data_IF_169226293027
#
_entry.id   IF_169226293027
#
_cell.length_a   1.000
_cell.length_b   1.000
_cell.length_c   1.000
_cell.angle_alpha   90.00
_cell.angle_beta   90.00
_cell.angle_gamma   90.00
#
_symmetry.space_group_name_H-M   'P 1'
#
loop_
_entity.id
_entity.type
_entity.pdbx_description
1 polymer ?
#
# COMPACT_ATOMS: atom_id res chain seq x y z
N UNK A 1 -10.00 19.05 -0.11
CA UNK A 1 -8.59 18.01 1.01
C UNK A 1 -9.22 18.38 2.47
N UNK A 2 -9.54 17.25 2.72
CA UNK A 2 -9.79 16.73 4.22
C UNK A 2 -8.66 16.83 4.48
N UNK A 3 -8.32 17.79 5.78
CA UNK A 3 -7.06 17.73 6.73
C UNK A 3 -6.99 16.04 7.17
N UNK A 4 -6.44 15.10 7.31
CA UNK A 4 -6.58 13.74 7.59
C UNK A 4 -5.10 13.88 8.98
N UNK A 5 -4.85 14.91 9.51
CA UNK A 5 -4.42 15.66 10.97
C UNK A 5 -2.61 15.05 10.29
N UNK A 6 -2.22 14.55 9.48
CA UNK A 6 -1.02 13.90 9.09
C UNK A 6 -0.08 14.27 7.85
N UNK A 7 0.89 14.77 8.17
CA UNK A 7 2.30 14.83 7.32
C UNK A 7 2.81 14.14 6.32
N UNK A 8 2.33 13.03 6.18
CA UNK A 8 2.76 11.87 5.16
C UNK A 8 2.21 12.04 4.13
N UNK A 9 3.05 11.87 3.09
CA UNK A 9 2.59 11.75 1.50
C UNK A 9 1.52 10.60 1.28
N UNK A 10 0.52 11.23 0.65
CA UNK A 10 -0.48 10.16 0.22
C UNK A 10 0.16 9.09 -0.59
N UNK A 11 -0.20 8.23 -0.68
CA UNK A 11 0.05 7.25 -2.11
C UNK A 11 -0.34 7.65 -3.12
N UNK A 12 0.35 7.49 -3.95
CA UNK A 12 0.28 8.31 -5.94
C UNK A 12 -1.03 8.44 -6.41
N UNK A 13 -1.93 7.38 -5.49
CA UNK A 13 -2.99 7.02 -6.16
C UNK A 13 -4.24 6.99 -4.71
N UNK A 14 -5.74 7.42 -5.26
CA UNK A 14 -6.43 7.53 -3.65
C UNK A 14 -7.32 6.49 -4.12
N UNK A 15 -8.14 5.77 -3.38
CA UNK A 15 -9.10 5.22 -3.01
C UNK A 15 -10.82 5.70 -2.76
N UNK A 16 -11.85 5.63 -3.90
CA UNK A 16 -13.13 6.49 -2.46
C UNK A 16 -13.86 5.18 -3.05
N UNK A 17 -15.14 5.70 -2.16
CA UNK A 17 -16.67 5.12 -2.08
C UNK A 17 -17.26 5.06 -3.44
N UNK A 18 -17.40 4.32 -3.94
CA UNK A 18 -18.47 4.73 -5.07
C UNK A 18 -19.95 4.74 -4.45
N UNK A 19 -20.24 4.10 -3.96
CA UNK A 19 -21.44 4.53 -2.81
C UNK A 19 -21.29 4.41 -1.67
N UNK A 20 -22.52 5.01 -0.67
CA UNK A 20 -22.27 4.67 0.75
C UNK A 20 -22.37 3.43 1.19
N UNK A 21 -21.49 3.33 1.80
CA UNK A 21 -21.08 1.53 2.88
C UNK A 21 -21.27 1.85 4.38
N UNK A 22 -22.22 0.24 4.60
CA UNK A 22 -22.38 0.15 6.21
C UNK A 22 -21.57 -0.15 6.86
N UNK A 23 -21.56 -0.01 7.81
CA UNK A 23 -20.21 -0.26 8.96
C UNK A 23 -20.07 -1.95 8.77
N UNK A 24 -18.86 -2.56 8.64
CA UNK A 24 -18.45 -4.09 8.99
C UNK A 24 -18.97 -4.27 7.68
N UNK A 25 -19.09 -4.13 6.39
CA UNK A 25 -18.80 -4.60 5.45
C UNK A 25 -17.68 -4.79 5.03
N UNK A 26 -17.33 -6.02 4.02
CA UNK A 26 -16.32 -6.53 3.32
C UNK A 26 -16.11 -5.23 2.28
N UNK A 27 -15.53 -4.76 1.94
CA UNK A 27 -15.46 -4.01 0.73
C UNK A 27 -14.32 -4.25 -0.56
N UNK A 28 -13.84 -5.00 -0.32
CA UNK A 28 -12.93 -5.55 -1.35
C UNK A 28 -12.37 -7.03 -0.84
N UNK A 29 -11.87 -7.55 -1.70
CA UNK A 29 -10.61 -9.05 -1.65
C UNK A 29 -9.93 -9.12 -2.82
N UNK A 30 -8.54 -8.89 -2.12
CA UNK A 30 -7.45 -9.25 -3.19
C UNK A 30 -6.61 -10.20 -3.10
N UNK A 31 -5.89 -11.13 -4.16
CA UNK A 31 -4.93 -12.23 -3.99
C UNK A 31 -3.94 -11.39 -4.23
N UNK A 32 -3.16 -11.24 -3.05
CA UNK A 32 -1.41 -10.92 -3.27
C UNK A 32 -0.94 -11.21 -4.32
N UNK A 33 -0.37 -10.17 -5.03
CA UNK A 33 0.43 -10.58 -6.11
C UNK A 33 1.85 -11.07 -5.83
N UNK A 34 2.69 -10.49 -4.15
CA UNK A 34 3.14 -11.28 -3.83
C UNK A 34 3.12 -11.54 -1.95
N UNK A 35 3.61 -12.65 -1.51
CA UNK A 35 3.55 -13.25 -0.17
C UNK A 35 4.73 -13.42 0.11
N UNK A 36 5.75 -12.74 1.81
CA UNK A 36 6.75 -13.17 2.06
C UNK A 36 6.74 -13.57 3.57
N UNK A 37 7.15 -14.17 4.45
CA UNK A 37 7.48 -14.31 5.66
C UNK A 37 7.58 -13.54 6.64
N UNK A 38 8.32 -12.27 6.05
CA UNK A 38 9.04 -10.86 6.80
C UNK A 38 9.37 -9.85 5.55
N UNK A 39 9.03 -8.55 5.90
CA UNK A 39 9.56 -7.54 4.92
C UNK A 39 11.00 -7.45 4.41
N UNK A 40 11.74 -8.37 5.18
CA UNK A 40 13.24 -8.82 5.21
C UNK A 40 13.23 -9.63 4.17
N UNK A 41 12.46 -10.61 3.69
CA UNK A 41 12.34 -11.32 3.56
C UNK A 41 12.08 -11.16 1.61
N UNK A 42 10.98 -10.09 1.28
CA UNK A 42 10.44 -9.53 0.61
C UNK A 42 11.90 -8.77 0.02
N UNK A 43 12.32 -7.96 0.84
CA UNK A 43 13.51 -7.27 0.36
C UNK A 43 14.80 -8.42 -0.56
N UNK A 44 15.12 -9.08 0.06
CA UNK A 44 16.00 -10.34 -0.92
C UNK A 44 15.51 -10.33 -1.91
N UNK A 45 14.30 -11.11 -2.22
CA UNK A 45 13.22 -11.86 -2.72
C UNK A 45 12.92 -11.98 -4.19
N UNK A 46 12.57 -10.05 -3.42
CA UNK A 46 11.75 -9.20 -4.82
C UNK A 46 12.07 -9.34 -5.86
N UNK A 47 13.39 -8.82 -6.09
CA UNK A 47 14.33 -8.17 -7.32
C UNK A 47 14.23 -10.34 -8.43
N UNK A 48 14.08 -11.07 -7.82
CA UNK A 48 14.10 -12.30 -8.40
C UNK A 48 12.59 -12.67 -8.80
N UNK A 49 11.72 -12.38 -8.05
CA UNK A 49 10.38 -12.49 -7.87
C UNK A 49 9.44 -11.80 -9.06
N UNK A 50 9.87 -10.56 -8.77
CA UNK A 50 9.91 -9.47 -9.96
C UNK A 50 9.41 -10.22 -11.45
N UNK A 51 10.19 -10.86 -11.60
CA UNK A 51 11.06 -11.21 -13.43
C UNK A 51 9.85 -12.04 -13.19
N UNK A 52 9.17 -12.73 -12.59
CA UNK A 52 8.44 -14.18 -12.90
C UNK A 52 6.67 -13.51 -13.04
N UNK A 53 6.88 -11.92 -12.27
CA UNK A 53 5.13 -10.95 -12.42
C UNK A 53 4.87 -10.85 -13.54
N UNK A 54 3.51 -11.94 -14.15
CA UNK A 54 3.24 -11.29 -15.24
C UNK A 54 3.25 -9.93 -15.97
N UNK A 55 3.58 -9.88 -17.16
CA UNK A 55 3.99 -8.12 -17.61
C UNK A 55 2.97 -7.47 -17.38
N UNK A 56 1.41 -7.16 -17.51
CA UNK A 56 0.56 -6.63 -17.20
C UNK A 56 0.44 -6.10 -15.79
N UNK A 57 1.34 -6.90 -14.52
CA UNK A 57 1.19 -6.52 -13.60
C UNK A 57 2.18 -5.78 -13.41
N UNK A 58 3.45 -6.31 -13.84
CA UNK A 58 4.51 -5.40 -13.83
C UNK A 58 4.66 -4.21 -14.01
N UNK A 59 3.66 -3.62 -14.96
CA UNK A 59 3.15 -1.73 -15.84
C UNK A 59 2.48 -1.31 -14.33
N UNK A 60 1.92 -1.99 -13.39
CA UNK A 60 1.18 -1.57 -12.60
C UNK A 60 2.10 -0.93 -11.54
N UNK A 61 2.74 -2.23 -10.87
CA UNK A 61 3.69 -2.38 -9.98
C UNK A 61 4.79 -1.54 -9.57
N UNK A 62 5.30 -1.15 -11.03
CA UNK A 62 6.23 0.17 -11.36
C UNK A 62 5.98 1.01 -11.29
N UNK A 63 4.73 1.80 -11.19
CA UNK A 63 3.49 2.81 -11.26
C UNK A 63 3.70 3.23 -9.49
N UNK A 64 3.51 1.89 -8.79
CA UNK A 64 3.18 2.79 -7.08
C UNK A 64 4.71 3.44 -6.93
N UNK A 65 4.17 4.32 -5.64
CA UNK A 65 4.86 4.87 -4.84
C UNK A 65 6.36 4.51 -4.28
N UNK A 66 7.53 5.32 -4.83
CA UNK A 66 8.81 4.62 -4.77
C UNK A 66 9.56 5.48 -3.43
N UNK A 67 8.33 6.55 -2.89
CA UNK A 67 9.73 7.83 -2.17
C UNK A 67 9.10 9.29 -2.37
N UNK A 68 9.04 9.81 -1.81
CA UNK A 68 9.09 11.71 -2.35
C UNK A 68 10.10 11.57 -3.00
N UNK A 69 11.35 11.30 -2.84
CA UNK A 69 12.44 11.46 -4.09
C UNK A 69 11.90 10.67 -5.08
N UNK A 70 11.25 9.98 -5.51
CA UNK A 70 11.58 9.31 -6.96
C UNK A 70 10.58 10.14 -7.99
N UNK A 71 11.82 9.78 -8.76
CA UNK A 71 11.21 11.24 -9.94
C UNK A 71 10.89 10.47 -11.23
N UNK A 72 10.85 9.10 -11.38
CA UNK A 72 10.81 7.97 -12.37
C UNK A 72 9.48 8.30 -13.29
N UNK A 73 8.60 8.53 -12.30
CA UNK A 73 6.95 8.82 -12.93
C UNK A 73 6.62 10.14 -13.57
N UNK A 74 7.96 11.43 -13.47
CA UNK A 74 8.01 12.44 -13.62
C UNK A 74 9.37 12.64 -14.58
N UNK A 75 9.65 11.87 -15.42
CA UNK A 75 10.71 11.53 -16.23
C UNK A 75 9.63 11.34 -17.77
N UNK A 76 10.34 11.95 -18.62
CA UNK A 76 9.77 12.02 -19.79
C UNK A 76 9.87 10.08 -20.11
N UNK A 77 9.81 9.56 -20.99
CA UNK A 77 9.35 8.33 -22.32
C UNK A 77 11.24 8.26 -22.90
N UNK A 78 12.03 7.70 -22.21
CA UNK A 78 13.26 7.11 -22.66
C UNK A 78 13.60 5.80 -22.21
N UNK A 79 14.96 5.34 -22.71
CA UNK A 79 15.50 4.19 -22.20
C UNK A 79 16.15 4.52 -21.05
N UNK A 80 16.98 5.63 -20.62
CA UNK A 80 16.79 6.07 -19.20
C UNK A 80 15.99 5.79 -18.30
N UNK A 81 14.54 6.26 -18.61
CA UNK A 81 13.58 6.20 -17.38
C UNK A 81 12.92 5.14 -17.18
N UNK A 82 13.54 4.12 -18.33
CA UNK A 82 12.56 2.94 -18.51
C UNK A 82 13.83 1.77 -17.87
N UNK A 83 15.21 2.20 -17.79
CA UNK A 83 16.05 1.19 -16.64
C UNK A 83 15.72 1.82 -15.15
N UNK A 84 15.80 2.88 -15.64
CA UNK A 84 15.40 3.33 -14.18
C UNK A 84 13.90 2.86 -12.93
N UNK A 85 12.92 2.89 -13.59
CA UNK A 85 11.50 2.38 -13.12
C UNK A 85 11.55 0.86 -12.80
N UNK A 86 12.65 0.02 -13.11
CA UNK A 86 12.70 -1.47 -12.58
C UNK A 86 14.18 -1.31 -11.70
N UNK A 87 15.04 -0.42 -11.83
CA UNK A 87 15.99 -0.50 -10.89
C UNK A 87 15.94 -1.18 -9.44
N UNK A 88 16.97 -1.85 -9.35
CA UNK A 88 16.68 -2.80 -7.85
C UNK A 88 16.32 -2.03 -6.81
N UNK A 89 17.01 -0.97 -6.12
CA UNK A 89 16.71 0.29 -5.49
C UNK A 89 15.43 0.91 -5.42
N UNK A 90 15.11 1.26 -6.49
CA UNK A 90 13.31 1.82 -6.92
C UNK A 90 12.50 0.80 -6.17
N UNK A 91 12.85 -0.74 -7.16
CA UNK A 91 11.65 -1.89 -6.48
C UNK A 91 11.81 -1.86 -5.03
N UNK A 92 13.13 -2.11 -4.54
CA UNK A 92 12.66 -2.53 -3.41
C UNK A 92 12.23 -1.06 -1.92
N UNK A 93 12.20 -0.03 -2.92
CA UNK A 93 11.38 1.09 -1.90
C UNK A 93 9.77 0.83 -2.65
N UNK A 94 9.69 0.23 -3.36
CA UNK A 94 8.03 0.32 -3.73
C UNK A 94 7.64 -0.86 -3.09
N UNK A 95 8.07 -2.09 -2.68
CA UNK A 95 7.97 -2.99 -1.50
C UNK A 95 7.81 -2.48 -0.27
N UNK A 96 8.65 -2.02 0.33
CA UNK A 96 8.72 -0.77 1.36
C UNK A 96 7.66 0.16 1.88
N UNK A 97 6.97 0.74 0.84
CA UNK A 97 6.19 1.60 0.84
C UNK A 97 4.37 1.22 0.73
N UNK A 98 4.53 -0.09 -0.26
CA UNK A 98 3.12 -0.45 -0.28
C UNK A 98 3.12 -1.95 0.24
N UNK A 99 4.02 -2.77 0.72
CA UNK A 99 3.91 -3.57 1.31
C UNK A 99 3.11 -3.62 2.89
N UNK A 100 2.23 -4.28 3.09
CA UNK A 100 1.31 -4.38 4.34
C UNK A 100 1.80 -5.20 5.54
N UNK A 101 2.78 -5.31 6.49
CA UNK A 101 2.66 -6.14 7.55
C UNK A 101 1.52 -6.92 8.30
N UNK A 102 0.91 -7.77 8.20
CA UNK A 102 -0.29 -7.48 8.82
C UNK A 102 -0.19 -8.39 10.47
N UNK A 103 -1.51 -9.14 10.99
CA UNK A 103 -0.68 -9.64 12.17
C UNK A 103 -1.64 -10.92 11.46
N UNK A 104 -0.24 -11.98 11.84
CA UNK A 104 -0.51 -13.44 11.96
C UNK A 104 -0.01 -13.72 9.76
N UNK A 105 0.73 -12.89 9.37
CA UNK A 105 1.31 -12.96 8.07
C UNK A 105 2.44 -11.96 8.13
N UNK A 106 3.39 -12.38 7.30
CA UNK A 106 4.44 -11.30 6.60
C UNK A 106 4.13 -10.70 6.22
N UNK A 107 5.26 -10.52 4.91
CA UNK A 107 5.02 -8.82 4.10
C UNK A 107 3.84 -9.01 2.90
N UNK A 108 2.68 -8.74 2.53
CA UNK A 108 1.95 -8.69 1.64
C UNK A 108 1.97 -7.92 0.41
N UNK A 109 1.76 -7.97 -0.45
CA UNK A 109 1.69 -6.90 -1.79
C UNK A 109 0.62 -6.67 -2.49
N UNK A 110 -0.67 -5.76 -2.36
CA UNK A 110 -1.50 -5.67 -3.25
C UNK A 110 -1.62 -4.86 -4.03
N UNK A 111 -2.02 -5.14 -5.38
CA UNK A 111 -2.32 -3.67 -6.09
C UNK A 111 -3.38 -2.37 -5.25
N UNK A 112 -4.23 -3.13 -5.32
CA UNK A 112 -5.70 -2.17 -4.96
C UNK A 112 -5.18 -1.30 -3.91
N UNK A 113 -4.95 -2.24 -2.93
CA UNK A 113 -4.38 -1.77 -1.59
C UNK A 113 -3.36 -0.98 -1.54
N UNK A 114 -2.36 -0.89 -2.36
CA UNK A 114 -1.48 0.52 -2.45
C UNK A 114 -1.73 1.28 -2.80
N UNK A 115 -2.84 2.02 -3.40
CA UNK A 115 -3.96 3.09 -3.61
C UNK A 115 -4.65 3.63 -2.22
N UNK A 116 -4.69 2.94 -1.05
CA UNK A 116 -5.12 3.14 0.04
C UNK A 116 -4.39 3.94 0.72
N UNK A 117 -4.59 5.21 0.92
CA UNK A 117 -3.90 6.26 1.82
C UNK A 117 -3.64 6.63 3.23
N UNK A 118 -2.97 6.54 4.04
CA UNK A 118 -3.10 6.60 5.14
C UNK A 118 -3.59 8.13 6.11
N UNK A 119 -4.90 7.47 7.19
CA UNK A 119 -5.24 8.01 8.05
C UNK A 119 -4.86 7.67 9.18
N UNK A 120 -4.77 8.36 10.25
CA UNK A 120 -4.16 8.20 12.14
C UNK A 120 -5.75 7.28 12.63
N UNK A 121 -6.82 7.88 12.07
CA UNK A 121 -8.51 8.24 12.00
C UNK A 121 -8.95 7.23 10.94
N UNK A 122 -8.27 5.81 10.37
CA UNK A 122 -8.69 5.24 9.12
C UNK A 122 -10.19 4.83 9.31
N UNK A 123 -11.17 4.91 8.66
CA UNK A 123 -12.34 4.48 7.85
C UNK A 123 -12.30 2.85 7.73
N UNK A 124 -11.53 2.38 7.20
CA UNK A 124 -11.45 1.06 6.79
C UNK A 124 -9.80 -0.04 7.61
N UNK A 125 -10.61 -0.92 7.88
CA UNK A 125 -9.45 -1.91 8.29
C UNK A 125 -8.81 -3.12 7.00
N UNK A 126 -7.93 -3.38 7.46
CA UNK A 126 -6.97 -4.42 6.23
C UNK A 126 -6.60 -5.58 7.06
N UNK A 127 -7.04 -6.28 6.46
CA UNK A 127 -6.90 -8.39 6.95
C UNK A 127 -6.64 -9.32 6.27
N UNK A 128 -5.28 -9.92 6.29
CA UNK A 128 -4.96 -10.80 6.02
C UNK A 128 -5.96 -12.42 6.30
N UNK A 129 -7.09 -12.99 5.29
CA UNK A 129 -7.70 -13.73 5.54
C UNK A 129 -7.14 -15.24 4.97
N UNK A 130 -6.33 -15.76 5.92
CA UNK A 130 -5.85 -17.01 5.51
C UNK A 130 -6.92 -18.33 4.95
N UNK A 131 -8.55 -18.18 4.97
CA UNK A 131 -9.05 -19.21 4.22
C UNK A 131 -9.15 -18.99 2.76
N UNK A 132 -8.78 -17.50 2.18
CA UNK A 132 -9.35 -17.18 0.74
C UNK A 132 -7.99 -16.83 0.43
N UNK A 133 -6.71 -16.78 1.46
CA UNK A 133 -5.39 -16.57 0.72
C UNK A 133 -5.62 -15.00 0.32
N UNK A 134 -6.20 -14.29 0.55
CA UNK A 134 -6.85 -12.62 0.40
C UNK A 134 -6.59 -12.04 1.41
N UNK A 135 -5.79 -10.31 1.02
CA UNK A 135 -6.24 -8.92 1.33
C UNK A 135 -7.35 -9.61 1.51
N UNK A 136 -8.25 -8.81 2.68
CA UNK A 136 -9.44 -8.18 2.77
C UNK A 136 -9.28 -6.47 3.34
N UNK A 137 -10.71 -6.05 2.96
CA UNK A 137 -10.71 -4.82 3.51
C UNK A 137 -12.17 -4.41 4.35
N UNK A 138 -12.14 -4.08 5.25
CA UNK A 138 -13.64 -4.19 5.91
C UNK A 138 -13.80 -2.24 6.49
N UNK A 139 -14.77 -1.69 6.13
CA UNK A 139 -15.74 -0.41 6.86
C UNK A 139 -15.65 -0.84 8.47
N UNK A 140 -14.51 0.38 9.12
CA UNK A 140 -14.57 0.67 10.39
C UNK A 140 -15.99 1.49 11.07
N UNK A 141 -16.50 2.18 9.90
CA UNK A 141 -17.58 2.55 10.10
C UNK A 141 -18.69 2.85 9.07
N UNK A 142 -19.64 3.45 8.84
CA UNK A 142 -20.43 3.77 7.79
C UNK A 142 -19.69 5.02 6.63
N UNK A 143 -19.47 4.63 5.63
CA UNK A 143 -18.57 5.73 4.45
C UNK A 143 -19.54 6.02 3.73
N UNK A 144 -19.64 7.53 3.56
CA UNK A 144 -20.38 8.40 2.93
C UNK A 144 -19.86 7.80 1.17
N UNK A 145 -20.62 7.92 0.38
CA UNK A 145 -20.17 8.29 -1.60
C UNK A 145 -19.53 9.74 -1.24
N UNK A 146 -18.30 8.81 -2.44
CA UNK A 146 -17.36 9.53 -2.37
C UNK A 146 -16.00 10.22 -1.43
N UNK A 147 -16.45 9.44 -0.25
CA UNK A 147 -15.55 9.30 0.80
C UNK A 147 -14.33 8.67 0.32
N UNK A 148 -12.99 9.00 0.75
CA UNK A 148 -12.26 8.64 0.33
C UNK A 148 -11.53 7.10 1.87
N UNK A 149 -11.16 5.83 0.78
CA UNK A 149 -10.94 5.19 2.30
C UNK A 149 -9.56 5.07 2.38
N UNK A 150 -9.31 4.78 3.54
CA UNK A 150 -8.56 5.03 4.43
C UNK A 150 -7.92 4.07 5.20
N UNK A 151 -6.28 3.73 5.77
CA UNK A 151 -6.20 2.93 6.41
C UNK A 151 -4.91 3.36 7.60
N UNK A 152 -4.66 3.11 8.37
CA UNK A 152 -3.83 2.65 9.40
C UNK A 152 -2.02 2.52 8.62
N UNK A 153 -1.47 3.03 8.19
CA UNK A 153 0.19 2.34 8.33
C UNK A 153 0.62 1.18 8.90
N UNK A 154 0.57 1.94 10.48
CA UNK A 154 0.71 1.50 11.41
C UNK A 154 0.10 0.41 12.15
N UNK A 155 -0.34 -0.20 12.07
CA UNK A 155 -1.75 -1.61 12.33
C UNK A 155 -1.35 -2.00 13.57
N UNK A 156 -0.04 -2.64 13.12
CA UNK A 156 1.29 -3.05 13.91
C UNK A 156 1.27 -2.50 15.33
N UNK A 157 1.15 -1.13 15.66
CA UNK A 157 1.16 -0.12 16.65
C UNK A 157 0.59 0.92 16.82
N UNK A 158 -0.82 0.15 17.38
CA UNK A 158 -1.92 1.00 17.08
C UNK A 158 -1.79 1.93 18.55
N UNK A 159 -1.06 1.56 19.57
CA UNK A 159 -0.87 1.97 20.78
C UNK A 159 -0.20 3.53 21.04
N UNK A 160 0.36 3.93 19.58
CA UNK A 160 1.50 5.08 19.38
C UNK A 160 0.26 6.26 19.85
N UNK A 161 1.29 6.90 20.57
CA UNK A 161 0.91 8.77 20.24
C UNK A 161 0.70 9.15 18.77
N UNK A 162 0.44 10.51 18.52
CA UNK A 162 0.07 10.88 17.42
C UNK A 162 2.04 11.44 17.12
N UNK A 163 2.59 12.21 17.83
CA UNK A 163 3.60 12.61 17.42
C UNK A 163 4.49 11.53 17.45
N UNK A 164 4.28 10.09 18.07
CA UNK A 164 5.36 9.00 17.79
C UNK A 164 5.36 8.15 15.97
N UNK A 165 3.89 8.30 15.70
CA UNK A 165 3.24 7.26 14.72
C UNK A 165 3.72 8.85 13.20
N UNK A 166 3.89 9.96 13.63
CA UNK A 166 4.28 11.06 12.34
C UNK A 166 5.49 10.76 12.64
N UNK A 167 6.27 10.40 13.86
CA UNK A 167 7.60 10.28 13.65
C UNK A 167 8.08 8.84 12.95
N UNK A 168 7.55 8.13 12.98
CA UNK A 168 7.74 6.60 11.94
C UNK A 168 7.44 6.57 10.93
N UNK A 169 6.12 7.53 10.36
CA UNK A 169 5.75 7.85 9.18
C UNK A 169 7.04 8.60 8.02
N UNK A 170 7.93 9.54 8.95
CA UNK A 170 8.27 10.41 8.40
C UNK A 170 10.05 9.94 7.57
N UNK A 171 10.36 8.73 8.16
CA UNK A 171 11.67 7.88 7.68
C UNK A 171 11.18 7.01 6.77
#
# INVERSE_FOLDING_TARGET
MVNNGCTYPDSSFGAFAAVSLPTGLRIYSETTVLLYDSRNDAYQQFHHDFKQIPEYLKGYFVTLFAGSGDICLTLPASDMRDMQMVATGRLQSIVRYNSIEGQGVGCALGLAISALNHSCKPNTYIYWNQDENAMTLYALRAISQNEELTINYLQDSPYLTKAQRQARLAN
#
